data_IF_326951927564
#
_entry.id   IF_326951927564
#
_cell.length_a   1.000
_cell.length_b   1.000
_cell.length_c   1.000
_cell.angle_alpha   90.00
_cell.angle_beta   90.00
_cell.angle_gamma   90.00
#
_symmetry.space_group_name_H-M   'P 1'
#
loop_
_entity.id
_entity.type
_entity.pdbx_description
1 polymer ?
#
# COMPACT_ATOMS: atom_id res chain seq x y z
N UNK A 1 8.70 3.58 -7.91
CA UNK A 1 8.50 5.06 -8.43
C UNK A 1 9.23 6.21 -9.11
N UNK A 2 10.78 5.70 -9.34
CA UNK A 2 11.61 7.03 -10.09
C UNK A 2 11.46 6.84 -11.31
N UNK A 3 11.21 6.23 -12.14
CA UNK A 3 10.89 5.58 -14.18
C UNK A 3 9.49 6.41 -13.74
N UNK A 4 8.49 6.54 -13.34
CA UNK A 4 7.30 7.51 -13.61
C UNK A 4 7.43 8.64 -13.14
N UNK A 5 8.40 9.08 -12.05
CA UNK A 5 8.51 10.37 -11.90
C UNK A 5 9.42 11.45 -12.53
N UNK A 6 10.52 10.26 -13.75
CA UNK A 6 11.61 10.53 -14.43
C UNK A 6 10.72 11.04 -15.67
N UNK A 7 9.60 10.09 -16.63
CA UNK A 7 8.72 10.20 -17.48
C UNK A 7 7.59 11.11 -17.47
N UNK A 8 6.73 11.36 -16.20
CA UNK A 8 5.79 12.23 -15.75
C UNK A 8 5.82 13.28 -14.93
N UNK A 9 6.81 13.35 -14.29
CA UNK A 9 7.22 14.08 -13.11
C UNK A 9 6.49 13.80 -11.65
N UNK A 10 6.93 14.36 -10.64
CA UNK A 10 6.56 14.16 -9.18
C UNK A 10 5.10 14.23 -9.24
N UNK A 11 4.42 15.27 -9.78
CA UNK A 11 2.98 15.21 -9.46
C UNK A 11 1.91 14.18 -9.63
N UNK A 12 2.43 13.56 -10.81
CA UNK A 12 1.80 12.00 -11.08
C UNK A 12 2.42 11.10 -10.67
N UNK A 13 3.25 10.71 -10.12
CA UNK A 13 4.43 9.54 -8.99
C UNK A 13 3.30 10.10 -7.79
N UNK A 14 2.77 10.90 -7.06
CA UNK A 14 2.00 11.07 -6.19
C UNK A 14 0.92 10.74 -6.05
N UNK A 15 0.59 10.77 -7.41
CA UNK A 15 -1.05 10.48 -7.64
C UNK A 15 -1.25 8.95 -7.98
N UNK A 16 -0.03 8.59 -8.20
CA UNK A 16 -0.11 6.83 -8.11
C UNK A 16 0.13 6.26 -6.64
N UNK A 17 1.06 6.85 -5.92
CA UNK A 17 1.19 6.44 -4.27
C UNK A 17 0.23 6.62 -3.82
N UNK A 18 -1.03 8.05 -3.77
CA UNK A 18 -1.78 8.43 -2.93
C UNK A 18 -3.31 6.85 -3.43
N UNK A 19 -3.29 6.71 -5.01
CA UNK A 19 -3.98 5.52 -5.42
C UNK A 19 -3.49 4.45 -5.05
N UNK A 20 -2.26 3.95 -4.45
CA UNK A 20 -2.11 2.81 -4.38
C UNK A 20 -2.31 2.67 -2.93
N UNK A 21 -2.04 3.73 -1.68
CA UNK A 21 -2.40 3.84 -0.76
C UNK A 21 -4.05 3.70 -0.50
N UNK A 22 -5.20 4.30 -1.28
CA UNK A 22 -6.26 3.73 -1.03
C UNK A 22 -6.94 2.37 -1.58
N UNK A 23 -6.02 2.15 -2.46
CA UNK A 23 -6.45 0.61 -2.74
C UNK A 23 -5.93 -0.03 -1.40
N UNK A 24 -4.69 -0.06 -0.87
CA UNK A 24 -4.43 -1.17 0.18
C UNK A 24 -5.56 -0.74 1.13
N UNK A 25 -5.48 0.84 1.81
CA UNK A 25 -6.42 0.82 3.22
C UNK A 25 -7.76 -0.12 2.41
N UNK A 26 -8.32 0.53 1.56
CA UNK A 26 -9.85 -0.17 1.49
C UNK A 26 -9.86 -2.04 1.43
N UNK A 27 -8.92 -2.65 1.51
CA UNK A 27 -8.68 -4.07 1.62
C UNK A 27 -8.27 -4.59 2.78
N UNK A 28 -7.80 -3.87 4.17
CA UNK A 28 -7.61 -4.10 5.06
C UNK A 28 -8.65 -3.62 6.29
N UNK A 29 -8.62 -4.35 7.39
CA UNK A 29 -9.40 -3.83 8.43
C UNK A 29 -9.13 -3.07 9.10
N UNK A 30 -10.60 -2.47 10.18
CA UNK A 30 -10.22 -0.83 10.95
C UNK A 30 -9.45 -1.44 11.82
N UNK A 31 -8.77 -2.63 12.75
CA UNK A 31 -7.82 -2.96 13.25
C UNK A 31 -6.77 -3.20 13.27
N UNK A 32 -6.31 -3.15 12.06
CA UNK A 32 -5.18 -3.28 11.09
C UNK A 32 -4.50 -2.39 11.29
N UNK A 33 -3.00 -2.14 10.96
CA UNK A 33 -2.36 -1.32 11.21
C UNK A 33 -1.37 -0.73 9.81
N UNK A 34 -2.06 0.07 8.93
CA UNK A 34 -1.50 0.49 8.08
C UNK A 34 -0.65 2.11 7.95
N UNK A 35 0.51 1.63 7.13
CA UNK A 35 1.13 3.00 7.53
C UNK A 35 2.59 3.17 6.04
N UNK A 36 2.71 4.51 5.63
CA UNK A 36 4.28 4.84 4.70
C UNK A 36 5.27 4.70 5.56
N UNK A 37 6.29 4.03 4.78
CA UNK A 37 7.66 3.71 6.20
C UNK A 37 8.62 4.44 4.96
N UNK A 38 8.61 4.41 3.29
CA UNK A 38 9.05 5.02 2.55
C UNK A 38 8.77 5.78 1.45
N UNK A 39 9.63 6.39 0.34
CA UNK A 39 8.81 7.12 -0.73
C UNK A 39 7.60 6.63 -1.43
N UNK A 40 7.86 5.43 -1.63
CA UNK A 40 7.20 4.48 -2.18
C UNK A 40 6.50 3.52 -1.85
N UNK A 41 7.29 3.51 -0.50
CA UNK A 41 7.05 1.83 0.47
C UNK A 41 6.09 2.02 1.73
N UNK A 42 5.15 1.01 1.65
CA UNK A 42 4.36 0.97 2.75
C UNK A 42 4.55 -0.63 4.10
N UNK A 43 4.00 -0.57 5.07
CA UNK A 43 4.02 -1.59 6.07
C UNK A 43 2.28 -1.76 6.37
N UNK A 44 2.11 -3.37 6.55
CA UNK A 44 0.74 -3.63 7.40
C UNK A 44 1.24 -4.13 8.51
N UNK A 45 0.50 -4.22 9.15
CA UNK A 45 0.94 -5.01 10.90
C UNK A 45 -0.92 -5.76 10.98
N UNK A 46 -0.93 -6.68 10.43
CA UNK A 46 -2.16 -7.42 10.61
C UNK A 46 -2.55 -8.00 11.96
N UNK A 47 -3.47 -7.79 12.30
CA UNK A 47 -4.45 -7.76 13.97
C UNK A 47 -4.93 -9.40 13.96
N UNK A 48 -5.44 -10.14 14.59
CA UNK A 48 -6.29 -10.93 14.74
C UNK A 48 -6.27 -11.99 13.62
N UNK A 49 -5.53 -12.27 12.37
CA UNK A 49 -5.21 -12.86 11.44
C UNK A 49 -4.38 -14.62 11.86
N UNK A 50 -5.08 -15.83 11.18
CA UNK A 50 -4.39 -16.82 11.58
C UNK A 50 -3.14 -17.07 10.45
N UNK A 51 -2.42 -17.35 10.02
CA UNK A 51 -1.41 -17.23 9.38
C UNK A 51 -1.32 -17.63 7.72
N UNK A 52 -2.42 -18.08 7.78
CA UNK A 52 -3.24 -18.71 6.25
C UNK A 52 -3.59 -17.21 5.71
N UNK A 53 -4.27 -16.48 6.31
CA UNK A 53 -4.68 -15.05 6.12
C UNK A 53 -4.06 -14.14 5.11
N UNK A 54 -2.73 -14.19 5.66
CA UNK A 54 -1.52 -13.34 5.42
C UNK A 54 -1.54 -13.16 3.93
N UNK A 55 -1.16 -14.34 3.21
CA UNK A 55 -1.24 -14.60 2.04
C UNK A 55 -2.35 -13.98 0.85
N UNK A 56 -3.60 -14.30 1.29
CA UNK A 56 -4.68 -14.23 1.04
C UNK A 56 -5.12 -12.50 0.49
N UNK A 57 -4.16 -11.62 1.80
CA UNK A 57 -4.24 -10.43 1.74
C UNK A 57 -2.96 -10.02 0.50
N UNK A 58 -2.06 -10.36 0.53
CA UNK A 58 -0.96 -9.78 -0.26
C UNK A 58 -1.63 -10.23 -1.81
N UNK A 59 -2.51 -11.30 -2.14
CA UNK A 59 -2.83 -12.14 -3.41
C UNK A 59 -4.10 -10.91 -4.01
N UNK A 60 -4.56 -9.86 -2.95
CA UNK A 60 -5.73 -8.83 -3.23
C UNK A 60 -4.78 -7.40 -3.91
N UNK A 61 -3.42 -7.17 -4.10
CA UNK A 61 -2.80 -6.20 -4.93
C UNK A 61 -1.87 -6.65 -5.93
#
# INVERSE_FOLDING_TARGET
MKAINDNYGHSIGDRYIKKAAMTIKSSVQNEDVFSKIGGDEFAIILTEIDYFKADDIVDRF
#
